data_IF_632788744105
#
_entry.id   IF_632788744105
#
_cell.length_a   1.000
_cell.length_b   1.000
_cell.length_c   1.000
_cell.angle_alpha   90.00
_cell.angle_beta   90.00
_cell.angle_gamma   90.00
#
_symmetry.space_group_name_H-M   'P 1'
#
loop_
_entity.id
_entity.type
_entity.pdbx_description
1 polymer ?
#
# COMPACT_ATOMS: atom_id res chain seq x y z
N UNK A 1 16.94 44.50 8.27
CA UNK A 1 16.81 43.92 7.76
C UNK A 1 17.32 42.33 7.46
N UNK A 2 16.38 41.80 8.08
CA UNK A 2 16.62 40.18 8.89
C UNK A 2 16.05 39.47 6.82
N UNK A 3 17.27 39.41 6.22
CA UNK A 3 16.89 38.48 4.69
C UNK A 3 16.06 37.30 5.91
N UNK A 4 14.40 36.63 5.52
CA UNK A 4 14.32 35.69 5.76
C UNK A 4 14.89 34.74 4.23
N UNK A 5 15.36 33.43 5.11
CA UNK A 5 15.79 32.61 3.82
C UNK A 5 15.05 32.02 4.05
N UNK A 6 14.43 32.01 2.49
CA UNK A 6 13.30 31.17 2.17
C UNK A 6 13.73 29.43 1.62
N UNK A 7 13.91 28.43 2.74
CA UNK A 7 14.12 27.47 2.84
C UNK A 7 13.29 26.58 1.08
N UNK A 8 12.02 27.27 1.00
CA UNK A 8 11.78 26.59 -0.16
C UNK A 8 12.00 27.00 -1.48
N UNK A 9 12.91 28.10 -1.65
CA UNK A 9 13.48 28.50 -2.67
C UNK A 9 15.44 27.68 -3.05
N UNK A 10 15.68 27.35 -1.84
CA UNK A 10 16.78 26.43 -1.99
C UNK A 10 16.44 25.08 -2.01
N UNK A 11 15.68 24.27 -1.80
CA UNK A 11 15.15 23.32 -1.89
C UNK A 11 14.90 23.28 -3.63
N UNK A 12 13.99 23.96 -3.97
CA UNK A 12 13.63 24.14 -5.44
C UNK A 12 14.29 24.20 -6.49
N UNK A 13 16.20 25.19 -6.16
CA UNK A 13 17.05 24.88 -7.26
C UNK A 13 18.11 23.84 -7.42
N UNK A 14 17.69 22.84 -6.42
CA UNK A 14 18.65 21.68 -6.45
C UNK A 14 18.26 20.22 -6.87
N UNK A 15 19.19 19.39 -7.35
CA UNK A 15 18.63 18.34 -8.11
C UNK A 15 17.76 17.32 -7.21
N UNK A 16 17.33 16.73 -7.16
CA UNK A 16 16.62 15.48 -6.23
C UNK A 16 17.98 15.14 -5.95
N UNK A 17 17.75 14.98 -4.23
CA UNK A 17 18.96 14.34 -3.65
C UNK A 17 18.79 12.75 -3.76
N UNK A 18 19.90 12.00 -3.62
CA UNK A 18 19.67 10.43 -3.66
C UNK A 18 18.68 9.79 -2.24
N UNK A 19 18.73 10.57 -1.00
CA UNK A 19 17.81 10.51 -0.14
C UNK A 19 16.43 10.03 -0.67
N UNK A 20 15.90 11.40 -1.48
CA UNK A 20 14.54 11.95 -2.02
C UNK A 20 14.17 10.59 -3.06
N UNK A 21 15.33 10.29 -3.99
CA UNK A 21 15.08 9.27 -5.12
C UNK A 21 14.50 7.67 -4.24
N UNK A 22 15.00 7.66 -2.97
CA UNK A 22 15.61 6.56 -2.37
C UNK A 22 13.60 6.49 -1.57
N UNK A 23 13.19 7.60 -0.85
CA UNK A 23 12.06 7.62 -0.55
C UNK A 23 10.54 7.48 -1.78
N UNK A 24 11.03 7.77 -2.84
CA UNK A 24 10.05 8.05 -3.95
C UNK A 24 9.96 6.17 -4.39
N UNK A 25 10.66 5.80 -4.64
CA UNK A 25 11.24 4.07 -5.21
C UNK A 25 10.26 3.42 -3.96
N UNK A 26 10.50 3.66 -2.67
CA UNK A 26 9.96 2.93 -1.44
C UNK A 26 8.26 3.15 -1.58
N UNK A 27 8.16 4.50 -1.76
CA UNK A 27 6.53 4.87 -1.98
C UNK A 27 6.22 3.90 -2.79
N UNK A 28 6.80 4.15 -4.26
CA UNK A 28 6.50 3.60 -5.21
C UNK A 28 5.78 1.80 -5.51
N UNK A 29 6.72 1.17 -4.62
CA UNK A 29 7.38 -0.35 -3.97
C UNK A 29 5.51 -0.42 -3.47
N UNK A 30 5.44 0.35 -2.34
CA UNK A 30 4.54 0.07 -1.64
C UNK A 30 3.16 0.41 -2.37
N UNK A 31 3.29 1.41 -2.93
CA UNK A 31 1.43 1.10 -3.89
C UNK A 31 1.43 0.47 -5.08
N UNK A 32 2.91 -0.02 -5.54
CA UNK A 32 2.93 -1.58 -6.50
C UNK A 32 2.07 -2.48 -5.64
N UNK A 33 2.80 -2.86 -4.37
CA UNK A 33 2.13 -3.90 -3.55
C UNK A 33 0.59 -3.98 -3.26
N UNK A 34 0.14 -3.04 -2.94
CA UNK A 34 -1.03 -2.27 -2.69
C UNK A 34 -2.06 -2.90 -3.94
N UNK A 35 -1.80 -2.12 -5.14
CA UNK A 35 -2.47 -2.25 -5.98
C UNK A 35 -2.54 -4.22 -6.83
N UNK A 36 -1.11 -4.79 -6.16
CA UNK A 36 -0.78 -6.42 -6.63
C UNK A 36 -2.36 -6.99 -5.56
N UNK A 37 -2.09 -6.44 -4.39
CA UNK A 37 -2.90 -7.02 -3.05
C UNK A 37 -4.27 -6.97 -3.41
N UNK A 38 -4.68 -5.84 -4.09
CA UNK A 38 -6.11 -5.56 -4.37
C UNK A 38 -6.61 -6.60 -5.10
N UNK A 39 -6.09 -6.73 -6.48
CA UNK A 39 -6.08 -7.02 -7.65
C UNK A 39 -5.81 -9.47 -6.74
N UNK A 40 -4.96 -9.72 -6.52
CA UNK A 40 -4.58 -10.84 -6.52
C UNK A 40 -6.09 -11.72 -5.28
N UNK A 41 -6.17 -11.10 -4.53
CA UNK A 41 -7.56 -12.35 -3.78
C UNK A 41 -8.69 -12.38 -4.72
N UNK A 42 -9.01 -11.40 -5.77
CA UNK A 42 -9.89 -11.66 -6.84
C UNK A 42 -9.69 -12.69 -8.14
N UNK A 43 -8.29 -13.02 -7.99
CA UNK A 43 -8.17 -14.22 -8.70
C UNK A 43 -7.70 -15.29 -8.46
N UNK A 44 -7.25 -14.89 -6.76
CA UNK A 44 -6.92 -16.75 -6.31
C UNK A 44 -8.21 -16.92 -5.79
N UNK A 45 -9.45 -16.10 -5.54
CA UNK A 45 -11.03 -16.74 -5.26
C UNK A 45 -11.54 -17.63 -5.62
N UNK A 46 -11.60 -17.80 -6.63
CA UNK A 46 -11.79 -19.17 -7.77
C UNK A 46 -11.50 -20.84 -7.23
N UNK A 47 -9.86 -20.50 -6.92
CA UNK A 47 -9.11 -21.39 -6.62
C UNK A 47 -9.32 -21.85 -5.25
N UNK A 48 -9.07 -20.90 -4.53
CA UNK A 48 -9.80 -21.33 -3.18
C UNK A 48 -11.12 -21.84 -2.23
N UNK A 49 -11.93 -21.43 -3.54
CA UNK A 49 -13.48 -21.80 -3.48
C UNK A 49 -13.76 -23.47 -3.62
N UNK A 50 -12.85 -23.47 -4.91
CA UNK A 50 -12.58 -24.92 -5.60
C UNK A 50 -11.76 -25.79 -4.00
N UNK A 51 -10.87 -25.37 -3.63
CA UNK A 51 -9.95 -26.01 -2.98
C UNK A 51 -10.49 -26.37 -1.14
N UNK A 52 -10.99 -25.12 -0.69
CA UNK A 52 -11.93 -25.24 0.84
C UNK A 52 -13.14 -25.96 -0.01
N UNK A 53 -14.02 -26.74 -0.75
CA UNK A 53 -15.20 -26.94 -1.49
C UNK A 53 -16.41 -25.64 -0.82
N UNK A 54 -16.26 -24.80 -0.74
CA UNK A 54 -16.54 -23.60 -0.70
C UNK A 54 -17.72 -22.24 -1.54
N UNK A 55 -18.51 -21.99 -1.49
CA UNK A 55 -19.26 -20.93 -2.22
C UNK A 55 -18.17 -19.76 -2.22
N UNK A 56 -18.23 -18.97 -3.67
CA UNK A 56 -17.78 -17.89 -3.46
C UNK A 56 -18.44 -16.72 -2.57
N UNK A 57 -19.51 -16.75 -2.26
CA UNK A 57 -20.31 -16.00 -1.28
C UNK A 57 -19.79 -16.14 0.00
N UNK A 58 -19.48 -17.19 0.24
CA UNK A 58 -18.62 -17.56 1.98
C UNK A 58 -17.05 -16.15 1.97
N UNK A 59 -16.51 -16.15 0.81
CA UNK A 59 -15.61 -15.06 0.89
C UNK A 59 -16.30 -13.76 1.05
N UNK A 60 -17.07 -13.24 1.35
CA UNK A 60 -17.84 -11.98 0.91
C UNK A 60 -17.48 -11.17 2.36
N UNK A 61 -17.09 -11.73 3.50
CA UNK A 61 -16.70 -11.11 4.55
C UNK A 61 -15.09 -10.90 4.54
N UNK A 62 -14.47 -11.81 3.73
CA UNK A 62 -12.91 -11.23 3.41
C UNK A 62 -12.33 -10.30 2.22
N UNK A 63 -13.40 -10.43 1.31
CA UNK A 63 -13.41 -8.99 0.19
C UNK A 63 -13.52 -8.04 1.06
N UNK A 64 -14.24 -7.46 1.81
CA UNK A 64 -14.87 -6.66 2.13
C UNK A 64 -13.84 -6.15 3.42
N UNK A 65 -13.29 -7.13 4.25
CA UNK A 65 -12.87 -6.62 5.44
C UNK A 65 -11.28 -6.28 4.86
N UNK A 66 -10.39 -6.23 3.84
CA UNK A 66 -10.08 -5.28 3.35
C UNK A 66 -9.75 -3.81 3.25
N UNK A 67 -10.93 -3.58 2.13
CA UNK A 67 -11.54 -2.04 2.58
C UNK A 67 -11.79 -1.40 3.49
N UNK A 68 -12.60 -2.22 4.73
CA UNK A 68 -12.57 -1.59 5.89
C UNK A 68 -11.32 -1.34 6.94
N UNK A 69 -10.64 -2.16 6.61
CA UNK A 69 -9.30 -2.14 7.43
C UNK A 69 -8.70 -1.02 6.91
N UNK A 70 -8.87 -0.60 5.40
CA UNK A 70 -7.79 0.94 4.95
C UNK A 70 -8.51 2.20 5.80
N UNK A 71 -10.20 1.76 5.73
CA UNK A 71 -10.75 3.13 6.48
C UNK A 71 -10.23 3.48 7.77
N UNK A 72 -10.33 2.57 8.57
CA UNK A 72 -10.00 2.04 9.73
C UNK A 72 -8.31 2.33 9.63
N UNK A 73 -7.48 2.00 9.32
CA UNK A 73 -5.67 2.64 9.30
C UNK A 73 -5.63 3.72 8.75
N UNK A 74 -6.60 3.96 8.00
CA UNK A 74 -6.67 5.83 7.89
C UNK A 74 -6.66 7.14 8.36
N UNK A 75 -7.86 6.12 9.46
CA UNK A 75 -8.54 6.66 10.56
C UNK A 75 -7.60 6.71 11.49
N UNK A 76 -6.74 6.11 11.58
CA UNK A 76 -5.99 5.84 13.28
C UNK A 76 -4.39 6.81 12.81
N UNK A 77 -4.05 5.73 11.68
CA UNK A 77 -2.73 5.64 11.62
C UNK A 77 -2.12 7.22 11.11
N UNK A 78 -3.09 7.86 10.18
CA UNK A 78 -2.94 9.23 9.89
C UNK A 78 -2.98 10.32 11.08
N UNK A 79 -3.77 10.30 12.17
CA UNK A 79 -3.12 11.19 13.04
C UNK A 79 -2.17 10.86 14.47
N UNK A 80 -2.06 9.45 14.15
CA UNK A 80 -0.73 9.01 14.98
C UNK A 80 0.75 9.64 14.22
N UNK A 81 0.37 9.70 12.52
CA UNK A 81 1.48 10.06 12.08
C UNK A 81 2.08 11.64 12.10
N UNK A 82 0.76 12.24 12.18
CA UNK A 82 0.79 13.90 12.69
C UNK A 82 1.57 13.76 13.84
N UNK A 83 1.30 13.29 15.24
CA UNK A 83 1.98 13.05 16.40
C UNK A 83 3.39 12.67 16.74
N UNK A 84 3.73 11.36 15.54
CA UNK A 84 5.06 11.02 16.40
C UNK A 84 6.16 11.06 14.91
N UNK A 85 5.41 11.67 14.24
CA UNK A 85 6.34 12.11 12.65
C UNK A 85 6.11 10.71 11.90
N UNK A 86 6.37 11.27 10.75
CA UNK A 86 4.91 10.21 9.65
C UNK A 86 6.34 8.61 9.41
N UNK A 87 7.55 8.77 9.87
CA UNK A 87 8.56 7.64 9.45
C UNK A 87 8.10 6.48 10.42
N UNK A 88 8.12 7.02 11.50
CA UNK A 88 7.29 5.84 12.52
C UNK A 88 6.24 5.06 11.89
N UNK A 89 5.29 5.38 11.91
CA UNK A 89 3.79 4.78 11.54
C UNK A 89 3.89 4.23 9.97
N UNK A 90 4.74 4.84 9.35
CA UNK A 90 4.67 3.98 7.82
C UNK A 90 5.52 2.86 7.93
N UNK A 91 6.82 2.82 8.86
CA UNK A 91 7.99 1.92 8.76
C UNK A 91 6.56 0.23 9.32
N UNK A 92 5.68 0.73 10.75
CA UNK A 92 5.17 0.14 10.89
C UNK A 92 3.65 -0.62 10.57
N UNK A 93 3.35 0.37 9.32
CA UNK A 93 2.40 0.32 8.63
C UNK A 93 2.64 -1.11 7.60
N UNK A 94 3.65 -0.77 7.07
CA UNK A 94 4.38 -2.09 6.30
C UNK A 94 4.57 -2.98 6.80
N UNK A 95 4.99 -2.89 8.00
CA UNK A 95 5.99 -4.07 8.61
C UNK A 95 4.29 -4.85 9.13
N UNK A 96 3.19 -4.08 9.48
CA UNK A 96 1.77 -5.18 9.55
C UNK A 96 1.42 -5.98 8.58
N UNK A 97 1.36 -4.89 7.37
CA UNK A 97 1.16 -5.35 5.96
C UNK A 97 1.73 -7.03 5.50
N UNK A 98 3.44 -6.26 5.35
CA UNK A 98 3.90 -7.23 4.88
C UNK A 98 4.04 -8.61 5.86
N UNK A 99 3.49 -8.97 6.88
CA UNK A 99 3.63 -9.67 8.26
C UNK A 99 2.40 -10.53 8.07
N UNK A 100 1.24 -9.71 7.79
CA UNK A 100 -0.16 -10.46 7.49
C UNK A 100 -0.57 -10.95 5.76
N UNK A 101 0.44 -10.66 4.89
CA UNK A 101 0.42 -10.97 3.74
C UNK A 101 1.07 -12.57 4.08
N UNK A 102 2.55 -12.43 4.87
CA UNK A 102 2.81 -13.56 4.75
C UNK A 102 2.14 -14.13 5.51
N UNK A 103 1.16 -14.39 6.66
CA UNK A 103 0.41 -15.22 7.34
C UNK A 103 -1.14 -15.51 6.47
N UNK A 104 -1.44 -14.57 5.70
CA UNK A 104 -2.53 -14.89 4.68
C UNK A 104 -2.21 -16.23 3.83
N UNK A 105 -0.64 -16.04 3.32
CA UNK A 105 -0.69 -17.51 2.72
C UNK A 105 -0.72 -19.25 3.37
N UNK A 106 -0.65 -19.00 4.71
CA UNK A 106 -1.67 -20.29 5.96
C UNK A 106 -2.31 -20.29 6.26
N UNK A 107 -3.34 -19.16 5.83
CA UNK A 107 -5.48 -19.53 5.87
C UNK A 107 -5.99 -20.51 5.21
N UNK A 108 -6.57 -21.13 6.38
CA UNK A 108 -7.67 -22.27 5.73
C UNK A 108 -9.31 -22.44 6.08
N UNK A 109 -9.57 -20.93 6.64
CA UNK A 109 -10.73 -20.28 6.18
C UNK A 109 -10.74 -19.10 6.08
N UNK A 110 -12.09 -18.99 5.48
CA UNK A 110 -12.43 -17.39 5.03
C UNK A 110 -12.70 -16.68 6.56
N UNK A 111 -12.70 -16.74 7.36
CA UNK A 111 -12.82 -16.38 8.75
C UNK A 111 -11.56 -16.02 8.85
N UNK A 112 -10.48 -16.56 9.18
CA UNK A 112 -8.93 -16.47 9.20
C UNK A 112 -8.42 -15.40 7.92
N UNK A 113 -9.01 -15.65 6.82
CA UNK A 113 -8.65 -14.88 5.74
C UNK A 113 -9.43 -13.61 5.85
N UNK A 114 -10.69 -13.18 6.26
CA UNK A 114 -10.76 -11.81 6.72
C UNK A 114 -10.30 -11.65 7.71
N UNK A 115 -9.74 -11.92 8.60
CA UNK A 115 -8.95 -11.21 10.22
C UNK A 115 -7.38 -10.91 9.24
N UNK A 116 -6.63 -11.55 8.33
CA UNK A 116 -5.67 -11.31 7.99
C UNK A 116 -5.73 -9.86 6.96
N UNK A 117 -6.74 -9.98 6.14
CA UNK A 117 -7.11 -8.85 5.17
C UNK A 117 -7.89 -7.62 6.02
N UNK A 118 -8.18 -7.99 7.52
CA UNK A 118 -8.56 -6.90 8.04
C UNK A 118 -7.04 -5.94 8.56
N UNK A 119 -5.91 -6.78 9.30
CA UNK A 119 -5.56 -6.19 9.39
C UNK A 119 -4.02 -5.77 8.28
N UNK A 120 -3.98 -6.45 7.18
CA UNK A 120 -3.37 -5.84 6.06
C UNK A 120 -3.67 -4.36 5.64
N UNK A 121 -5.42 -4.36 5.50
CA UNK A 121 -5.72 -3.05 5.11
C UNK A 121 -5.57 -2.21 6.13
N UNK A 122 -5.63 -2.26 7.46
CA UNK A 122 -4.81 -1.45 8.56
C UNK A 122 -3.84 -1.28 8.39
N UNK A 123 -2.91 -1.87 7.75
CA UNK A 123 -1.15 -1.01 7.98
C UNK A 123 -1.76 -0.41 6.70
N UNK A 124 -2.15 -0.42 4.86
CA UNK A 124 -1.79 0.12 3.67
C UNK A 124 -2.69 1.44 4.15
N UNK A 125 -4.36 1.03 4.78
CA UNK A 125 -4.77 2.65 4.67
C UNK A 125 -4.01 3.99 5.55
N UNK A 126 -2.98 3.26 6.87
CA UNK A 126 -2.05 4.44 7.34
C UNK A 126 -1.34 5.10 6.16
N UNK A 127 -1.10 3.76 5.28
CA UNK A 127 0.77 4.72 4.40
C UNK A 127 0.33 5.60 3.41
N UNK A 128 -0.92 5.36 2.64
CA UNK A 128 -1.22 6.09 1.41
C UNK A 128 -1.16 7.57 1.83
N UNK A 129 -2.16 8.31 3.01
CA UNK A 129 -1.99 9.40 3.17
C UNK A 129 -0.94 10.00 3.49
N UNK A 130 0.27 9.37 4.36
CA UNK A 130 1.61 9.25 4.88
C UNK A 130 2.39 9.77 3.41
N UNK A 131 2.04 8.66 2.54
CA UNK A 131 3.15 8.80 1.23
C UNK A 131 2.89 10.31 0.51
N UNK A 132 1.82 10.50 0.31
CA UNK A 132 1.24 12.10 0.39
C UNK A 132 2.00 12.77 0.61
N UNK A 133 1.52 13.03 2.01
CA UNK A 133 2.32 14.26 2.75
C UNK A 133 3.90 14.25 2.75
N UNK A 134 4.50 12.83 2.67
CA UNK A 134 5.58 12.74 2.81
C UNK A 134 6.13 13.38 1.17
N UNK A 135 5.50 12.89 -0.20
CA UNK A 135 6.42 13.48 -1.17
C UNK A 135 5.71 14.47 -1.38
N UNK A 136 5.10 15.64 -0.83
CA UNK A 136 5.05 16.76 -0.47
C UNK A 136 6.10 17.86 0.37
N UNK A 137 6.56 17.02 1.55
CA UNK A 137 7.34 17.77 2.02
C UNK A 137 9.14 17.10 1.55
N UNK A 138 9.41 16.37 0.94
CA UNK A 138 10.45 16.11 0.11
C UNK A 138 10.79 16.23 -1.15
N UNK A 139 9.81 16.52 -1.74
CA UNK A 139 9.75 17.09 -3.11
C UNK A 139 9.97 18.34 -3.29
N UNK A 140 11.09 19.07 -4.34
CA UNK A 140 10.81 20.47 -5.09
C UNK A 140 9.46 20.74 -5.32
N UNK A 141 8.74 21.82 -5.09
CA UNK A 141 7.05 22.50 -5.90
C UNK A 141 7.13 22.27 -7.00
N UNK A 142 8.11 22.35 -8.15
CA UNK A 142 7.79 22.11 -9.43
C UNK A 142 7.76 20.62 -9.73
N UNK A 143 8.23 19.76 -9.16
CA UNK A 143 8.35 17.98 -9.70
C UNK A 143 6.72 17.41 -8.57
N UNK A 144 6.79 18.23 -7.72
CA UNK A 144 5.65 17.59 -6.48
C UNK A 144 4.59 16.47 -7.61
N UNK A 145 3.67 17.64 -8.43
CA UNK A 145 2.38 16.91 -8.73
C UNK A 145 2.72 15.24 -9.69
N UNK A 146 4.28 15.83 -10.62
CA UNK A 146 4.96 14.86 -11.63
C UNK A 146 5.06 13.67 -10.79
N UNK A 147 5.99 14.10 -9.70
CA UNK A 147 5.96 12.37 -8.73
C UNK A 147 5.44 11.74 -7.96
N UNK A 148 4.47 12.54 -7.32
CA UNK A 148 3.05 12.11 -7.32
C UNK A 148 2.83 11.34 -7.78
N UNK A 149 2.23 11.43 -8.96
CA UNK A 149 1.33 10.83 -10.19
C UNK A 149 2.10 9.71 -10.14
N UNK A 150 3.52 9.95 -11.00
CA UNK A 150 4.39 8.61 -10.68
C UNK A 150 4.09 7.64 -9.64
N UNK A 151 3.79 7.91 -8.31
CA UNK A 151 4.38 7.02 -7.30
C UNK A 151 2.59 6.07 -7.25
N UNK A 152 1.86 7.16 -7.45
CA UNK A 152 0.24 6.24 -8.28
C UNK A 152 0.33 5.30 -9.10
N UNK A 153 0.91 5.59 -10.22
CA UNK A 153 1.36 4.33 -11.31
C UNK A 153 1.52 2.96 -10.66
N UNK A 154 2.06 3.44 -9.41
CA UNK A 154 2.59 1.76 -8.82
C UNK A 154 1.25 0.81 -8.44
N UNK A 155 -0.13 1.65 -8.57
CA UNK A 155 -1.45 0.83 -7.52
C UNK A 155 -1.68 0.03 -9.57
N UNK A 156 -2.21 0.35 -10.05
CA UNK A 156 -2.29 0.06 -11.67
C UNK A 156 -1.18 -1.07 -12.17
N UNK A 157 -0.25 -0.31 -12.37
CA UNK A 157 1.51 -1.51 -12.78
C UNK A 157 1.03 -2.61 -11.90
N UNK A 158 1.04 -2.69 -10.15
CA UNK A 158 0.67 -3.53 -9.37
C UNK A 158 -0.25 -4.57 -9.58
N UNK A 159 -1.42 -3.89 -9.96
CA UNK A 159 -2.77 -4.98 -10.32
C UNK A 159 -2.35 -5.42 -11.63
N UNK A 160 -1.64 -4.69 -12.81
CA UNK A 160 -1.68 -5.84 -14.14
C UNK A 160 -0.29 -6.47 -13.60
N UNK A 161 0.44 -6.31 -12.74
CA UNK A 161 1.45 -7.76 -12.39
C UNK A 161 0.68 -8.72 -11.81
N UNK A 162 -0.13 -8.13 -11.30
CA UNK A 162 -0.79 -9.51 -10.47
C UNK A 162 -2.04 -10.46 -11.40
N UNK A 163 -2.18 -9.54 -12.35
CA UNK A 163 -3.14 -10.29 -13.43
C UNK A 163 -2.36 -11.12 -13.89
N UNK A 164 -1.21 -10.59 -14.63
CA UNK A 164 0.01 -11.26 -15.49
C UNK A 164 0.24 -12.79 -14.77
N UNK A 165 0.73 -12.55 -13.23
CA UNK A 165 1.41 -13.51 -12.44
C UNK A 165 0.31 -14.71 -12.44
N UNK A 166 -0.97 -14.13 -12.23
CA UNK A 166 -2.09 -15.33 -11.72
C UNK A 166 -2.65 -16.51 -12.97
N UNK A 167 -2.51 -15.51 -14.23
CA UNK A 167 -2.85 -16.50 -15.14
C UNK A 167 -1.03 -17.29 -15.72
N UNK A 168 -0.65 -16.90 -15.42
CA UNK A 168 0.43 -18.26 -15.13
C UNK A 168 0.69 -19.09 -14.35
N UNK A 169 0.72 -18.60 -13.21
CA UNK A 169 0.61 -19.37 -11.66
C UNK A 169 -0.39 -20.31 -11.33
N UNK A 170 -1.82 -19.56 -11.75
CA UNK A 170 -2.84 -20.61 -11.25
C UNK A 170 -2.90 -22.20 -12.31
N UNK A 171 -2.65 -22.29 -13.42
CA UNK A 171 -2.74 -23.20 -13.97
C UNK A 171 -1.65 -23.92 -13.94
N UNK A 172 -0.78 -23.55 -13.16
CA UNK A 172 0.48 -24.86 -12.62
C UNK A 172 0.16 -25.00 -11.29
N UNK A 173 -0.44 -24.88 -10.21
CA UNK A 173 -0.41 -24.96 -9.21
C UNK A 173 -2.11 -25.68 -9.03
N UNK A 174 -2.97 -25.16 -9.65
CA UNK A 174 -4.25 -26.10 -9.96
C UNK A 174 -4.78 -26.86 -11.04
#
# INVERSE_FOLDING_TARGET
MTQSFDISQFIDNRPLSFYQIRILITCFIVMLLDGFDMQVIGLALPALARDWGLSPKDFGLALTAGPVGMVLGAAFLGPLADRFGRKRPVIAAVAIFGLFTLWAAFTRSPMTLAATRLMMGLGLGGVIPNIVALSAEYVPERHRGTLSTLTYTGVPLGALMSGLLGTWLIPLCG
#
